data_IF_995874552130
#
_entry.id   IF_995874552130
#
_cell.length_a   1.000
_cell.length_b   1.000
_cell.length_c   1.000
_cell.angle_alpha   90.00
_cell.angle_beta   90.00
_cell.angle_gamma   90.00
#
_symmetry.space_group_name_H-M   'P 1'
#
loop_
_entity.id
_entity.type
_entity.pdbx_description
1 polymer ?
#
# COMPACT_ATOMS: atom_id res chain seq x y z
N UNK A 1 22.04 41.52 29.64
CA UNK A 1 23.51 42.09 28.71
C UNK A 1 23.17 41.45 27.04
N UNK A 2 22.80 42.16 26.08
CA UNK A 2 23.56 41.34 25.02
C UNK A 2 23.06 40.20 24.54
N UNK A 3 22.32 40.35 23.66
CA UNK A 3 22.37 39.13 22.46
C UNK A 3 22.89 39.11 21.42
N UNK A 4 23.41 38.46 20.13
CA UNK A 4 23.68 38.68 18.85
C UNK A 4 22.00 38.68 17.87
N UNK A 5 22.53 39.59 16.49
CA UNK A 5 21.28 39.70 15.35
C UNK A 5 21.51 39.20 14.22
N UNK A 6 21.01 39.03 13.70
CA UNK A 6 21.55 38.41 11.86
C UNK A 6 20.72 37.28 11.57
N UNK A 7 20.10 37.14 10.25
CA UNK A 7 19.53 38.46 9.49
C UNK A 7 18.52 37.69 8.69
N UNK A 8 17.23 38.60 8.91
CA UNK A 8 16.20 37.72 8.02
C UNK A 8 16.07 38.58 6.86
N UNK A 9 16.27 38.00 5.31
CA UNK A 9 16.42 38.89 3.80
C UNK A 9 14.58 38.45 3.48
N UNK A 10 13.67 38.94 3.57
CA UNK A 10 12.43 38.80 2.93
C UNK A 10 13.10 39.85 1.27
N UNK A 11 12.64 39.07 0.50
CA UNK A 11 12.38 39.59 -1.11
C UNK A 11 10.85 39.92 -1.22
N UNK A 12 10.76 41.37 -1.25
CA UNK A 12 9.58 41.97 -1.82
C UNK A 12 9.55 41.92 -3.08
N UNK A 13 8.46 41.66 -4.05
CA UNK A 13 8.41 42.08 -5.38
C UNK A 13 7.39 42.94 -5.40
N UNK A 14 7.82 44.15 -6.09
CA UNK A 14 7.05 45.20 -6.39
C UNK A 14 6.59 45.53 -8.09
N UNK A 15 4.60 44.89 -7.68
CA UNK A 15 4.30 44.98 -9.23
C UNK A 15 4.14 46.79 -9.61
N UNK A 16 4.34 46.70 -10.54
CA UNK A 16 4.36 48.54 -10.93
C UNK A 16 3.46 48.05 -12.09
N UNK A 17 2.09 48.45 -11.91
CA UNK A 17 0.86 48.26 -12.74
C UNK A 17 0.92 49.91 -13.34
N UNK A 18 1.23 49.94 -14.71
CA UNK A 18 0.77 51.11 -15.73
C UNK A 18 0.05 50.50 -16.43
N UNK A 19 -1.35 51.86 -16.48
CA UNK A 19 -2.81 51.71 -16.88
C UNK A 19 -2.18 52.50 -18.60
N UNK A 20 -2.19 51.98 -19.78
CA UNK A 20 -2.86 52.34 -21.35
C UNK A 20 -3.76 51.34 -21.32
N UNK A 21 -4.92 51.91 -21.66
CA UNK A 21 -6.01 51.68 -22.86
C UNK A 21 -5.43 52.10 -24.30
N UNK A 22 -5.42 51.12 -25.21
CA UNK A 22 -6.01 51.76 -26.70
C UNK A 22 -6.29 49.66 -27.31
N UNK A 23 -7.71 50.19 -27.95
CA UNK A 23 -7.86 48.94 -28.56
C UNK A 23 -6.99 48.32 -29.67
N UNK A 24 -7.14 46.86 -29.63
CA UNK A 24 -6.79 46.10 -31.37
C UNK A 24 -5.66 44.66 -31.12
N UNK A 25 -6.92 43.75 -31.39
CA UNK A 25 -7.24 42.46 -31.63
C UNK A 25 -5.07 42.05 -31.94
N UNK A 26 -4.05 41.54 -30.98
CA UNK A 26 -3.30 40.54 -31.53
C UNK A 26 -3.06 39.55 -30.43
N UNK A 27 -2.23 38.30 -31.10
CA UNK A 27 -1.62 37.06 -30.69
C UNK A 27 -0.52 37.68 -30.20
N UNK A 28 0.06 36.98 -28.87
CA UNK A 28 0.73 37.44 -28.28
C UNK A 28 2.03 35.66 -28.24
N UNK A 29 2.81 35.86 -29.27
CA UNK A 29 3.92 34.95 -29.16
C UNK A 29 4.81 35.38 -27.94
N UNK A 30 5.35 34.81 -27.08
CA UNK A 30 6.24 35.24 -26.18
C UNK A 30 7.57 34.38 -26.91
N UNK A 31 8.88 34.59 -27.20
CA UNK A 31 9.81 34.18 -27.78
C UNK A 31 10.91 34.63 -26.61
N UNK A 32 11.41 33.48 -26.24
CA UNK A 32 12.86 33.51 -25.02
C UNK A 32 14.17 33.11 -25.24
N UNK A 33 14.89 33.90 -26.24
CA UNK A 33 15.85 33.73 -26.75
C UNK A 33 17.44 32.81 -25.54
N UNK A 34 17.51 31.21 -25.99
CA UNK A 34 18.47 30.70 -25.06
C UNK A 34 19.05 30.34 -26.26
N UNK A 35 20.64 30.73 -25.85
CA UNK A 35 22.18 30.62 -27.07
C UNK A 35 22.12 28.81 -26.48
N UNK A 36 22.50 28.59 -28.05
CA UNK A 36 23.09 27.30 -28.24
C UNK A 36 22.10 26.38 -28.12
N UNK A 37 21.65 25.74 -29.57
CA UNK A 37 21.71 24.42 -30.44
C UNK A 37 21.15 24.38 -31.63
N UNK A 38 21.71 24.06 -32.23
CA UNK A 38 21.66 23.66 -33.84
C UNK A 38 19.65 23.34 -34.35
N UNK A 39 19.52 24.04 -35.28
CA UNK A 39 18.03 24.34 -36.20
C UNK A 39 18.62 23.26 -37.28
N UNK A 40 16.69 22.20 -36.67
CA UNK A 40 16.62 20.96 -38.14
C UNK A 40 15.59 21.40 -38.29
N UNK A 41 15.39 21.66 -39.87
CA UNK A 41 14.08 22.01 -40.48
C UNK A 41 13.86 21.21 -41.11
N UNK A 42 12.22 20.44 -41.07
CA UNK A 42 12.02 19.64 -41.87
C UNK A 42 10.32 19.93 -42.62
N UNK A 43 10.15 19.76 -43.66
CA UNK A 43 9.09 20.70 -44.98
C UNK A 43 8.03 19.06 -44.47
N UNK A 44 6.82 19.62 -43.91
CA UNK A 44 5.94 18.16 -44.17
C UNK A 44 4.82 19.26 -45.20
N UNK A 45 4.76 18.82 -46.68
CA UNK A 45 3.60 19.22 -47.94
C UNK A 45 2.49 18.01 -48.06
N UNK A 46 1.29 19.12 -47.41
CA UNK A 46 0.25 18.46 -47.84
C UNK A 46 0.01 17.44 -49.22
N UNK A 47 0.00 16.50 -49.65
CA UNK A 47 -1.12 15.91 -49.95
C UNK A 47 -2.86 15.10 -49.83
N UNK A 48 -3.42 15.90 -50.72
CA UNK A 48 -4.61 15.75 -51.14
C UNK A 48 -4.48 14.88 -51.61
N UNK A 49 -5.64 13.36 -51.95
CA UNK A 49 -5.63 12.28 -52.65
C UNK A 49 -7.60 12.35 -52.66
N UNK A 50 -8.16 11.81 -53.57
CA UNK A 50 -9.70 11.95 -54.08
C UNK A 50 -10.05 10.64 -53.95
N UNK A 51 -11.52 10.01 -53.44
CA UNK A 51 -11.58 8.65 -53.58
C UNK A 51 -12.31 7.77 -54.58
N UNK A 52 -12.31 6.78 -53.91
CA UNK A 52 -12.47 5.30 -54.89
C UNK A 52 -13.84 4.51 -54.37
N UNK A 53 -14.48 4.06 -55.04
CA UNK A 53 -16.29 3.86 -55.11
C UNK A 53 -16.69 2.76 -54.32
N UNK A 54 -18.23 3.48 -54.52
CA UNK A 54 -19.48 2.68 -53.91
C UNK A 54 -19.47 1.61 -54.55
N UNK A 55 -19.99 0.56 -53.19
CA UNK A 55 -20.76 -0.44 -53.65
C UNK A 55 -22.08 -0.79 -52.92
N UNK A 56 -23.36 -0.90 -53.34
CA UNK A 56 -24.66 -0.83 -52.85
C UNK A 56 -25.34 -1.65 -51.85
N UNK A 57 -25.99 -1.22 -51.51
CA UNK A 57 -26.87 -1.72 -49.71
C UNK A 57 -27.61 -3.18 -49.84
N UNK A 58 -28.18 -3.78 -49.25
CA UNK A 58 -29.22 -4.49 -48.75
C UNK A 58 -29.74 -4.78 -46.94
N UNK A 59 -30.95 -4.63 -46.25
CA UNK A 59 -30.74 -3.90 -45.29
C UNK A 59 -30.18 -4.59 -43.89
N UNK A 60 -29.84 -3.61 -42.93
CA UNK A 60 -29.88 -4.03 -41.14
C UNK A 60 -30.98 -3.21 -41.08
N UNK A 61 -32.04 -4.12 -40.07
CA UNK A 61 -33.07 -3.64 -39.00
C UNK A 61 -32.36 -2.78 -37.67
N UNK A 62 -33.40 -1.51 -37.42
CA UNK A 62 -33.70 -0.96 -36.00
C UNK A 62 -32.72 -1.10 -35.10
N UNK A 63 -33.22 0.60 -35.09
CA UNK A 63 -32.40 1.59 -33.81
C UNK A 63 -32.46 0.52 -32.18
N UNK A 64 -31.19 0.62 -31.75
CA UNK A 64 -31.30 0.48 -30.10
C UNK A 64 -30.01 1.92 -30.04
N UNK A 65 -29.96 2.55 -29.37
CA UNK A 65 -29.46 3.22 -28.91
C UNK A 65 -28.50 2.93 -27.38
N UNK A 66 -27.30 2.86 -28.36
CA UNK A 66 -25.98 2.76 -26.97
C UNK A 66 -25.88 3.73 -26.29
N UNK A 67 -25.96 2.71 -24.77
CA UNK A 67 -25.49 2.80 -23.98
C UNK A 67 -24.98 2.46 -23.18
N UNK A 68 -23.86 1.71 -23.54
CA UNK A 68 -22.70 1.45 -23.17
C UNK A 68 -21.86 2.28 -23.71
N UNK A 69 -20.85 2.63 -22.22
CA UNK A 69 -19.06 2.84 -22.47
C UNK A 69 -18.64 4.24 -21.99
N UNK A 70 -19.64 4.39 -20.72
CA UNK A 70 -18.78 5.04 -19.32
C UNK A 70 -18.83 3.95 -17.60
N UNK A 71 -19.74 2.99 -17.72
CA UNK A 71 -20.42 2.63 -16.74
C UNK A 71 -19.31 1.18 -16.60
N UNK A 72 -18.20 0.72 -16.98
CA UNK A 72 -17.39 0.03 -17.19
C UNK A 72 -15.91 0.70 -16.44
N UNK A 73 -15.63 1.96 -17.37
CA UNK A 73 -14.31 2.83 -16.74
C UNK A 73 -14.03 3.57 -15.44
N UNK A 74 -15.36 3.27 -15.01
CA UNK A 74 -15.16 3.85 -13.37
C UNK A 74 -14.54 2.37 -12.56
N UNK A 75 -14.65 1.09 -12.93
CA UNK A 75 -14.07 0.22 -11.72
C UNK A 75 -13.09 -0.59 -12.55
N UNK A 76 -12.91 -0.94 -13.66
CA UNK A 76 -11.82 -1.23 -14.16
C UNK A 76 -10.46 0.00 -14.20
N UNK A 77 -10.72 0.84 -14.47
CA UNK A 77 -9.97 2.03 -13.76
C UNK A 77 -9.77 1.93 -12.18
N UNK A 78 -10.14 1.46 -11.43
CA UNK A 78 -10.03 1.49 -9.88
C UNK A 78 -9.01 0.25 -10.10
N UNK A 79 -9.01 -0.78 -10.75
CA UNK A 79 -7.93 -1.86 -10.60
C UNK A 79 -6.74 -1.23 -11.35
N UNK A 80 -6.78 -0.82 -12.90
CA UNK A 80 -6.07 -0.31 -13.15
C UNK A 80 -5.15 1.00 -12.68
N UNK A 81 -5.58 1.48 -11.96
CA UNK A 81 -4.51 2.86 -10.89
C UNK A 81 -3.50 3.17 -10.44
N UNK A 82 -3.50 1.59 -10.21
CA UNK A 82 -2.16 1.31 -9.58
C UNK A 82 -0.72 0.86 -9.83
N UNK A 83 -0.40 2.12 -11.07
CA UNK A 83 0.47 2.81 -12.32
C UNK A 83 1.93 2.77 -11.82
N UNK A 84 2.50 1.44 -11.82
CA UNK A 84 3.66 1.16 -12.46
C UNK A 84 4.79 2.18 -11.31
N UNK A 85 4.39 3.26 -10.76
CA UNK A 85 5.45 3.54 -10.13
C UNK A 85 5.95 3.13 -8.47
N UNK A 86 6.63 2.88 -8.58
CA UNK A 86 6.20 2.18 -6.76
C UNK A 86 6.46 2.96 -5.33
N UNK A 87 6.57 2.86 -4.20
CA UNK A 87 6.00 3.88 -3.36
C UNK A 87 7.40 4.42 -3.25
N UNK A 88 8.64 3.80 -2.52
CA UNK A 88 9.93 4.37 -2.78
C UNK A 88 10.48 4.73 -4.04
N UNK A 89 10.62 6.00 -4.55
CA UNK A 89 11.58 6.48 -5.78
C UNK A 89 11.07 8.25 -5.41
N UNK A 90 12.33 8.49 -6.15
CA UNK A 90 12.32 9.80 -6.53
C UNK A 90 11.22 10.27 -7.01
N UNK A 91 10.58 10.25 -8.19
CA UNK A 91 9.47 10.40 -8.82
C UNK A 91 7.84 10.53 -7.60
N UNK A 92 8.09 9.20 -6.91
CA UNK A 92 7.00 9.28 -5.83
C UNK A 92 7.45 10.09 -4.41
N UNK A 93 8.26 11.10 -4.28
CA UNK A 93 9.27 11.99 -3.61
C UNK A 93 8.21 13.44 -4.17
N UNK A 94 8.29 13.38 -5.56
CA UNK A 94 7.81 15.05 -6.17
C UNK A 94 6.05 14.61 -6.58
N UNK A 95 5.71 13.57 -6.39
CA UNK A 95 4.48 13.73 -6.77
C UNK A 95 3.75 13.91 -4.95
N UNK A 96 4.58 13.44 -3.55
CA UNK A 96 4.09 13.97 -3.01
C UNK A 96 4.14 15.30 -2.39
N UNK A 97 5.18 16.11 -2.61
CA UNK A 97 5.27 17.27 -2.90
C UNK A 97 4.26 18.19 -3.33
N UNK A 98 3.85 17.71 -4.87
CA UNK A 98 2.52 18.26 -4.95
C UNK A 98 1.02 18.25 -4.64
N UNK A 99 1.42 16.97 -4.18
CA UNK A 99 0.33 16.76 -3.14
C UNK A 99 0.09 17.39 -2.00
N UNK A 100 1.33 17.38 -0.91
CA UNK A 100 1.58 18.61 -0.04
C UNK A 100 0.99 19.85 -0.41
N UNK A 101 1.33 20.71 -1.42
CA UNK A 101 0.84 21.76 -1.95
C UNK A 101 -0.72 22.30 -2.05
N UNK A 102 -1.09 21.32 -2.73
CA UNK A 102 -2.84 20.79 -2.67
C UNK A 102 -3.24 20.77 -1.96
N UNK A 103 -3.11 20.11 -0.85
CA UNK A 103 -3.25 19.75 0.84
C UNK A 103 -3.53 21.28 1.69
N UNK A 104 -1.80 21.68 1.07
CA UNK A 104 -1.76 23.26 2.01
C UNK A 104 -3.25 23.86 1.34
N UNK A 105 -3.28 23.77 0.19
CA UNK A 105 -4.34 24.94 -0.42
C UNK A 105 -5.91 24.50 -0.13
N UNK A 106 -6.14 23.30 -0.09
CA UNK A 106 -7.66 22.80 0.84
C UNK A 106 -7.52 23.30 2.42
N UNK A 107 -6.33 22.81 3.01
CA UNK A 107 -6.36 23.58 4.36
C UNK A 107 -6.97 25.08 4.48
N UNK A 108 -5.76 25.67 3.46
CA UNK A 108 -6.16 27.87 3.80
C UNK A 108 -7.65 28.35 2.88
N UNK A 109 -8.09 27.05 2.64
CA UNK A 109 -9.97 27.29 1.96
C UNK A 109 -10.85 26.70 3.00
N UNK A 110 -10.23 26.33 4.48
CA UNK A 110 -11.11 25.82 5.71
C UNK A 110 -11.40 24.44 5.83
N UNK A 111 -10.96 23.61 4.74
CA UNK A 111 -10.63 22.24 4.67
C UNK A 111 -11.80 21.81 3.85
N UNK A 112 -12.08 20.33 4.56
CA UNK A 112 -13.40 20.15 3.48
C UNK A 112 -14.57 19.80 4.82
N UNK A 113 -15.97 19.77 4.08
CA UNK A 113 -16.81 19.85 5.12
C UNK A 113 -16.83 18.35 5.93
N UNK A 114 -17.24 18.21 6.98
CA UNK A 114 -17.87 17.19 7.88
C UNK A 114 -18.88 16.38 7.08
N UNK A 115 -18.82 15.10 7.08
CA UNK A 115 -19.87 13.97 6.79
C UNK A 115 -20.87 13.28 7.94
N UNK A 116 -21.32 14.22 8.38
CA UNK A 116 -22.49 13.49 9.72
C UNK A 116 -23.78 13.35 9.12
N UNK A 117 -23.23 11.68 9.73
CA UNK A 117 -24.83 11.06 9.43
C UNK A 117 -24.65 9.58 10.80
N UNK A 118 -25.80 9.67 11.18
CA UNK A 118 -26.52 8.87 11.80
C UNK A 118 -26.91 7.29 11.25
N UNK A 119 -27.20 7.36 10.10
CA UNK A 119 -27.35 6.45 9.42
C UNK A 119 -26.38 5.90 8.18
N UNK A 120 -26.21 4.61 7.65
CA UNK A 120 -25.34 4.02 6.77
C UNK A 120 -25.86 4.77 5.74
N UNK A 121 -25.25 5.10 4.61
CA UNK A 121 -25.85 5.62 3.59
C UNK A 121 -25.02 4.38 2.57
N UNK A 122 -25.81 4.28 1.14
CA UNK A 122 -25.41 3.32 0.00
C UNK A 122 -26.33 3.66 -1.10
N UNK A 123 -26.28 3.35 -2.27
CA UNK A 123 -26.85 3.53 -3.50
C UNK A 123 -28.33 3.29 -3.40
N UNK A 124 -29.25 4.74 -4.23
CA UNK A 124 -30.64 4.42 -4.01
C UNK A 124 -30.53 5.19 -2.36
N UNK A 125 -30.51 5.51 -1.71
CA UNK A 125 -31.00 6.40 -0.91
C UNK A 125 -30.94 7.87 -0.74
N UNK A 126 -31.79 8.50 -0.14
CA UNK A 126 -31.91 10.06 0.23
C UNK A 126 -31.67 10.20 1.81
N UNK A 127 -30.88 11.56 1.55
CA UNK A 127 -30.80 12.31 2.54
C UNK A 127 -29.97 13.46 2.95
N UNK A 128 -30.32 14.32 3.47
CA UNK A 128 -28.94 15.58 3.54
C UNK A 128 -27.56 15.36 3.77
N UNK A 129 -27.16 14.29 4.29
CA UNK A 129 -25.98 13.58 4.34
C UNK A 129 -25.26 13.75 3.08
N UNK A 130 -25.70 13.38 1.99
CA UNK A 130 -25.36 12.99 1.21
C UNK A 130 -24.46 14.46 0.28
N UNK A 131 -25.24 15.66 0.17
CA UNK A 131 -25.04 16.61 0.12
C UNK A 131 -23.17 16.93 0.48
N UNK A 132 -23.33 16.75 1.96
CA UNK A 132 -21.98 17.13 2.09
C UNK A 132 -21.35 15.85 1.72
N UNK A 133 -21.77 14.77 1.42
CA UNK A 133 -20.95 13.90 1.44
C UNK A 133 -20.07 13.80 0.09
N UNK A 134 -20.86 14.32 -1.15
CA UNK A 134 -20.49 14.82 -2.19
C UNK A 134 -19.68 16.07 -2.41
N UNK A 135 -19.75 16.95 -1.39
CA UNK A 135 -18.93 18.49 -1.44
C UNK A 135 -17.44 17.38 -0.65
N UNK A 136 -17.31 17.06 0.48
CA UNK A 136 -16.36 16.31 0.78
C UNK A 136 -15.60 15.67 -0.29
N UNK A 137 -16.01 14.90 -0.77
CA UNK A 137 -15.20 13.86 -2.24
C UNK A 137 -14.95 14.74 -3.23
N UNK A 138 -15.85 15.99 -3.60
CA UNK A 138 -15.02 16.77 -4.56
C UNK A 138 -13.90 17.67 -4.51
N UNK A 139 -14.35 18.10 -2.85
CA UNK A 139 -12.77 18.60 -2.20
C UNK A 139 -11.53 17.57 -2.06
N UNK A 140 -11.76 16.26 -1.93
CA UNK A 140 -10.50 15.18 -2.31
C UNK A 140 -10.55 14.91 -3.33
N UNK A 141 -10.75 15.66 -4.55
CA UNK A 141 -10.69 14.87 -5.98
C UNK A 141 -11.03 13.44 -6.13
N UNK A 142 -11.98 12.98 -5.30
CA UNK A 142 -12.76 11.41 -5.38
C UNK A 142 -13.77 11.80 -6.40
N UNK A 143 -14.66 12.70 -6.56
CA UNK A 143 -15.60 12.86 -7.49
C UNK A 143 -15.15 14.50 -7.91
N UNK A 144 -16.43 14.82 -9.48
CA UNK A 144 -15.89 15.65 -10.60
C UNK A 144 -16.70 16.70 -10.20
N UNK A 145 -16.09 17.87 -10.05
CA UNK A 145 -16.80 19.40 -9.65
C UNK A 145 -18.21 19.55 -10.26
N UNK A 146 -18.54 19.22 -11.39
CA UNK A 146 -19.82 19.19 -12.68
C UNK A 146 -20.96 18.38 -11.79
N UNK A 147 -20.44 17.62 -10.73
CA UNK A 147 -21.86 16.36 -10.62
C UNK A 147 -22.78 16.68 -9.74
N UNK A 148 -23.01 17.91 -9.19
CA UNK A 148 -23.44 18.99 -8.28
C UNK A 148 -24.19 18.88 -6.83
N UNK A 149 -24.65 19.37 -5.82
CA UNK A 149 -25.25 19.03 -4.74
C UNK A 149 -27.04 18.18 -4.70
N UNK A 150 -26.71 17.16 -4.70
CA UNK A 150 -27.74 16.03 -4.48
C UNK A 150 -28.06 15.58 -3.50
N UNK A 151 -28.93 15.46 -2.76
CA UNK A 151 -29.25 14.71 -1.73
C UNK A 151 -29.30 13.25 -1.71
N UNK A 152 -29.25 12.69 -3.37
CA UNK A 152 -29.20 11.07 -3.79
C UNK A 152 -27.79 10.58 -3.96
N UNK A 153 -27.77 9.54 -3.29
CA UNK A 153 -26.55 8.63 -3.57
C UNK A 153 -26.95 7.67 -4.55
N UNK A 154 -26.61 8.27 -5.89
CA UNK A 154 -26.24 7.93 -7.22
C UNK A 154 -24.74 6.82 -7.66
N UNK A 155 -25.16 6.53 -8.96
CA UNK A 155 -23.91 5.69 -9.50
C UNK A 155 -22.13 6.66 -9.12
N UNK A 156 -22.10 7.83 -9.05
CA UNK A 156 -21.59 8.82 -9.62
C UNK A 156 -20.63 8.55 -7.75
N UNK A 157 -21.40 8.87 -6.88
CA UNK A 157 -21.87 8.69 -5.46
C UNK A 157 -20.86 7.48 -4.98
N UNK A 158 -21.25 6.65 -5.37
CA UNK A 158 -21.23 5.27 -5.17
C UNK A 158 -19.62 5.09 -5.35
N UNK A 159 -19.14 5.07 -7.03
CA UNK A 159 -17.82 5.32 -7.39
C UNK A 159 -16.82 6.04 -6.72
N UNK A 160 -17.16 7.22 -6.25
CA UNK A 160 -16.29 7.76 -5.64
C UNK A 160 -15.84 7.58 -3.98
N UNK A 161 -16.93 7.39 -3.45
CA UNK A 161 -16.81 6.41 -2.34
C UNK A 161 -15.72 5.07 -2.15
N UNK A 162 -16.47 4.52 -3.08
CA UNK A 162 -14.93 3.05 -3.48
C UNK A 162 -13.77 3.63 -3.53
N UNK A 163 -13.72 4.41 -4.33
CA UNK A 163 -12.45 5.16 -4.58
C UNK A 163 -11.29 5.65 -3.61
N UNK A 164 -12.07 6.63 -2.64
CA UNK A 164 -12.19 7.11 -1.20
C UNK A 164 -11.44 6.18 -0.49
N UNK A 165 -12.57 4.88 -0.14
CA UNK A 165 -12.42 3.65 0.84
C UNK A 165 -11.19 2.98 0.16
N UNK A 166 -10.52 2.74 -1.00
CA UNK A 166 -9.37 1.81 -1.54
C UNK A 166 -8.45 2.78 -1.31
N UNK A 167 -8.44 4.16 -1.59
CA UNK A 167 -7.10 4.88 -1.13
C UNK A 167 -6.78 5.58 0.13
N UNK A 168 -7.83 5.12 1.13
CA UNK A 168 -7.57 5.33 2.68
C UNK A 168 -7.21 3.76 3.19
N UNK A 169 -7.48 2.31 2.31
CA UNK A 169 -6.76 1.08 2.64
C UNK A 169 -8.36 0.59 3.41
N UNK A 170 -9.35 1.12 3.07
CA UNK A 170 -10.82 0.46 3.83
C UNK A 170 -11.06 -0.27 2.65
N UNK A 171 -12.17 -1.68 2.72
CA UNK A 171 -12.95 -2.39 1.98
C UNK A 171 -13.63 -1.44 0.65
N UNK A 172 -13.48 -1.45 -0.41
CA UNK A 172 -14.58 -0.82 -1.40
C UNK A 172 -15.44 -0.78 -1.47
N UNK A 173 -16.51 -0.87 -0.94
CA UNK A 173 -17.87 -1.81 -0.67
C UNK A 173 -18.74 -0.23 -0.84
N UNK A 174 -18.37 0.57 -1.32
CA UNK A 174 -19.64 1.98 -1.84
C UNK A 174 -20.36 2.35 -0.44
N UNK A 175 -20.67 1.58 0.53
CA UNK A 175 -20.77 1.53 1.71
C UNK A 175 -20.41 2.89 2.40
N UNK A 176 -21.25 4.30 2.91
CA UNK A 176 -20.26 4.78 3.79
C UNK A 176 -21.28 4.52 5.38
N UNK A 177 -20.43 3.61 5.84
CA UNK A 177 -20.44 3.20 7.17
C UNK A 177 -19.79 3.83 8.38
N UNK A 178 -19.66 3.48 9.60
CA UNK A 178 -19.08 3.80 10.67
C UNK A 178 -17.23 4.72 10.28
N UNK A 179 -16.56 3.20 9.86
CA UNK A 179 -14.89 3.47 9.30
C UNK A 179 -14.86 4.32 8.18
N UNK A 180 -16.14 4.27 7.08
CA UNK A 180 -15.89 5.21 6.47
C UNK A 180 -16.00 6.82 6.76
N UNK A 181 -17.11 6.94 7.81
CA UNK A 181 -17.28 8.12 7.87
C UNK A 181 -15.86 8.85 8.64
N UNK A 182 -15.63 8.18 9.75
CA UNK A 182 -14.43 8.11 10.47
C UNK A 182 -12.92 8.88 9.94
N UNK A 183 -13.19 7.99 8.60
CA UNK A 183 -11.96 8.16 7.69
C UNK A 183 -12.07 9.58 6.62
N UNK A 184 -13.09 9.88 6.59
CA UNK A 184 -13.65 10.69 5.66
C UNK A 184 -13.45 12.15 6.69
N UNK A 185 -14.12 11.74 7.97
CA UNK A 185 -13.77 13.35 8.76
C UNK A 185 -12.39 13.35 9.60
N UNK A 186 -11.61 13.07 9.38
CA UNK A 186 -9.87 13.43 9.59
C UNK A 186 -9.59 14.44 8.94
N UNK A 187 -9.48 15.80 9.83
CA UNK A 187 -8.56 17.34 9.57
C UNK A 187 -8.13 16.91 8.60
N UNK A 188 -7.80 17.90 7.44
CA UNK A 188 -7.01 18.28 6.11
C UNK A 188 -5.76 18.55 7.41
N UNK A 189 -5.62 19.52 8.08
CA UNK A 189 -4.02 19.79 8.81
C UNK A 189 -3.48 18.05 9.54
N UNK A 190 -4.41 17.00 10.25
CA UNK A 190 -4.00 15.70 10.40
C UNK A 190 -3.58 15.40 9.32
N UNK A 191 -3.88 15.28 7.84
CA UNK A 191 -3.39 14.53 6.60
C UNK A 191 -2.32 15.19 6.77
N UNK A 192 -2.10 16.31 5.83
CA UNK A 192 -1.14 17.52 5.98
C UNK A 192 0.23 17.00 6.32
N UNK A 193 0.09 17.06 7.60
CA UNK A 193 1.03 16.83 8.69
C UNK A 193 1.48 14.81 8.44
N UNK A 194 0.87 14.50 8.12
CA UNK A 194 0.72 12.89 7.77
C UNK A 194 1.92 12.95 6.31
N UNK A 195 1.28 13.21 5.59
CA UNK A 195 1.85 13.34 4.27
C UNK A 195 3.45 14.65 4.17
N UNK A 196 3.92 15.43 5.13
CA UNK A 196 5.20 15.70 5.29
C UNK A 196 5.66 14.62 6.20
N UNK A 197 5.25 14.31 7.10
CA UNK A 197 6.25 12.91 7.91
C UNK A 197 6.13 11.62 6.91
N UNK A 198 5.21 11.66 5.82
CA UNK A 198 5.97 10.72 4.75
C UNK A 198 6.81 10.83 4.12
N UNK A 199 6.57 12.06 3.52
CA UNK A 199 7.40 12.78 2.38
C UNK A 199 9.44 12.54 3.10
N UNK A 200 9.02 12.78 4.34
CA UNK A 200 10.75 12.63 4.97
C UNK A 200 11.36 10.63 5.07
N UNK A 201 10.23 10.70 5.35
CA UNK A 201 10.53 8.33 5.35
C UNK A 201 11.04 8.25 4.26
N UNK A 202 10.32 8.85 2.66
CA UNK A 202 9.93 8.54 1.26
C UNK A 202 11.53 8.69 0.68
N UNK A 203 11.74 9.72 0.99
CA UNK A 203 12.63 10.75 0.67
C UNK A 203 13.90 10.03 0.86
N UNK A 204 14.45 9.70 2.25
CA UNK A 204 14.81 8.72 3.22
C UNK A 204 15.61 7.67 2.01
N UNK A 205 14.57 6.73 1.98
CA UNK A 205 15.04 5.73 1.22
C UNK A 205 14.99 6.08 -0.25
N UNK A 206 14.56 6.66 -1.19
CA UNK A 206 14.51 7.08 -2.30
C UNK A 206 16.35 7.41 -2.87
N UNK A 207 16.32 7.81 -1.70
CA UNK A 207 18.30 8.84 -2.12
C UNK A 207 18.95 7.78 -3.16
N UNK A 208 18.79 6.60 -1.64
CA UNK A 208 19.92 5.19 -1.77
C UNK A 208 19.26 3.96 -2.28
N UNK A 209 17.76 3.77 -2.84
CA UNK A 209 17.31 3.05 -3.53
C UNK A 209 17.89 2.19 -5.16
N UNK A 210 17.50 0.96 -4.91
CA UNK A 210 18.32 0.37 -6.28
C UNK A 210 16.99 0.25 -7.21
N UNK A 211 17.77 0.17 -8.76
CA UNK A 211 16.21 0.04 -9.49
C UNK A 211 15.32 -1.36 -9.34
N UNK A 212 15.82 -1.93 -8.31
CA UNK A 212 15.57 -3.34 -8.64
C UNK A 212 15.71 -3.83 -6.84
N UNK A 213 14.65 -4.10 -6.23
CA UNK A 213 14.37 -4.11 -4.71
C UNK A 213 13.01 -4.68 -4.52
N UNK A 214 12.66 -5.59 -3.41
CA UNK A 214 11.40 -5.86 -2.59
C UNK A 214 11.06 -4.59 -1.61
N UNK A 215 9.71 -4.23 -1.57
CA UNK A 215 9.54 -3.17 -0.40
C UNK A 215 8.33 -3.85 0.35
N UNK A 216 8.45 -4.16 1.47
CA UNK A 216 7.06 -4.38 2.42
C UNK A 216 6.29 -2.82 3.21
N UNK A 217 6.03 -2.15 2.51
CA UNK A 217 4.60 -1.39 3.21
C UNK A 217 3.88 -1.76 4.19
N UNK A 218 4.80 -1.69 5.56
CA UNK A 218 4.27 -2.15 7.08
C UNK A 218 2.51 -1.84 7.08
N UNK A 219 2.45 -0.33 7.35
CA UNK A 219 1.05 -0.27 7.78
C UNK A 219 -0.10 -0.60 5.97
N UNK A 220 0.72 -0.54 5.36
CA UNK A 220 -0.43 -0.85 4.12
C UNK A 220 -0.68 -2.31 3.73
N UNK A 221 0.51 -3.09 5.01
CA UNK A 221 0.32 -4.73 4.57
C UNK A 221 0.43 -5.22 3.47
N UNK A 222 1.67 -4.49 2.40
CA UNK A 222 1.14 -4.98 1.08
C UNK A 222 3.38 -4.83 0.54
N UNK A 223 3.56 -5.63 -0.26
CA UNK A 223 4.47 -5.64 -0.67
C UNK A 223 4.31 -5.46 -2.15
N UNK A 224 5.78 -4.90 -2.60
CA UNK A 224 5.92 -3.96 -4.05
C UNK A 224 7.10 -5.04 -4.38
N UNK A 225 7.32 -5.49 -5.52
CA UNK A 225 8.42 -5.85 -6.32
C UNK A 225 9.12 -4.85 -7.13
N UNK A 226 9.48 -4.49 -7.54
CA UNK A 226 10.11 -3.27 -7.80
C UNK A 226 10.90 -4.04 -9.15
N UNK A 227 10.90 -3.93 -10.14
CA UNK A 227 12.41 -3.97 -11.15
C UNK A 227 12.29 -3.50 -12.74
N UNK A 228 13.50 -2.86 -12.81
CA UNK A 228 13.86 -1.84 -13.61
C UNK A 228 13.13 -0.23 -12.77
N UNK A 229 12.81 0.06 -12.47
CA UNK A 229 12.45 1.35 -11.33
C UNK A 229 10.53 1.07 -11.80
N UNK A 230 10.28 -0.12 -11.54
CA UNK A 230 9.19 -0.22 -11.93
C UNK A 230 8.30 -0.81 -11.42
N UNK A 231 6.75 -0.92 -11.01
CA UNK A 231 6.28 -2.22 -9.86
C UNK A 231 6.26 -2.79 -10.83
N UNK A 232 6.22 -4.33 -10.68
CA UNK A 232 6.63 -5.71 -11.17
C UNK A 232 5.59 -6.28 -10.53
N UNK A 233 4.66 -6.37 -9.60
CA UNK A 233 3.73 -7.29 -9.24
C UNK A 233 3.86 -6.72 -7.24
N UNK A 234 2.69 -6.69 -7.11
CA UNK A 234 2.18 -6.51 -5.50
C UNK A 234 1.82 -7.63 -4.88
N UNK A 235 2.08 -7.86 -3.79
CA UNK A 235 1.39 -8.99 -2.80
C UNK A 235 0.95 -8.42 -1.66
N UNK A 236 -0.29 -8.76 -1.12
CA UNK A 236 -1.15 -8.64 0.14
C UNK A 236 -0.11 -9.21 1.29
N UNK A 237 -0.21 -8.84 2.44
CA UNK A 237 0.85 -9.46 3.45
C UNK A 237 0.08 -9.44 4.71
N UNK A 238 0.46 -10.64 5.47
CA UNK A 238 0.27 -9.96 7.19
C UNK A 238 1.00 -9.40 7.89
N UNK A 239 1.35 -8.68 8.67
CA UNK A 239 2.81 -7.98 9.60
C UNK A 239 2.04 -7.79 11.17
N UNK A 240 3.32 -7.91 11.60
CA UNK A 240 3.10 -7.62 13.18
C UNK A 240 2.16 -7.07 14.16
N UNK A 241 1.28 -7.30 15.00
CA UNK A 241 0.68 -6.90 15.91
C UNK A 241 1.33 -5.35 16.20
N UNK A 242 0.76 -4.45 16.83
CA UNK A 242 1.06 -3.44 17.46
C UNK A 242 2.06 -3.45 18.75
N UNK A 243 1.60 -5.42 19.42
CA UNK A 243 2.19 -5.37 20.85
C UNK A 243 3.55 -6.30 20.24
N UNK A 244 3.89 -6.21 18.86
CA UNK A 244 4.60 -7.41 18.56
C UNK A 244 5.18 -6.45 17.13
N UNK A 245 5.72 -5.52 16.72
CA UNK A 245 5.63 -5.06 15.60
C UNK A 245 6.72 -5.54 14.95
N UNK A 246 6.45 -5.13 13.44
CA UNK A 246 7.07 -6.06 11.83
C UNK A 246 8.37 -4.48 12.25
N UNK A 247 10.05 -5.21 12.11
CA UNK A 247 10.43 -3.90 12.81
C UNK A 247 10.98 -2.96 11.27
N UNK A 248 11.05 -1.91 11.04
CA UNK A 248 11.61 -1.12 10.42
C UNK A 248 13.10 -1.13 10.10
N UNK A 249 13.53 -1.72 8.76
CA UNK A 249 14.86 -2.02 8.36
C UNK A 249 14.82 -2.16 7.22
N UNK A 250 16.13 -2.30 6.30
CA UNK A 250 16.81 -2.00 5.34
C UNK A 250 17.65 -3.66 5.22
N UNK A 251 17.47 -4.42 4.66
CA UNK A 251 18.36 -5.83 4.20
C UNK A 251 18.17 -5.88 2.96
N UNK A 252 19.29 -7.20 2.59
CA UNK A 252 18.95 -7.83 1.40
C UNK A 252 18.64 -9.60 1.52
N UNK A 253 17.80 -9.53 1.21
CA UNK A 253 17.36 -11.25 0.69
C UNK A 253 18.09 -11.81 -0.07
N UNK A 254 18.60 -13.31 0.76
CA UNK A 254 19.63 -14.22 0.08
C UNK A 254 19.45 -15.68 -0.12
N UNK A 255 18.19 -15.87 0.53
CA UNK A 255 18.28 -17.69 0.47
C UNK A 255 16.56 -17.45 0.59
N UNK A 256 15.92 -19.04 -0.05
CA UNK A 256 14.74 -19.42 0.12
C UNK A 256 14.49 -20.32 0.95
N UNK A 257 14.00 -21.23 1.74
CA UNK A 257 13.54 -22.31 2.30
C UNK A 257 12.51 -22.86 2.24
N UNK A 258 12.17 -23.81 0.84
CA UNK A 258 11.30 -25.08 1.00
C UNK A 258 10.93 -25.70 1.90
N UNK A 259 9.53 -26.11 2.15
CA UNK A 259 8.87 -27.02 3.42
C UNK A 259 10.29 -27.08 4.63
N UNK A 260 10.16 -25.85 4.90
CA UNK A 260 10.65 -25.40 6.73
C UNK A 260 10.35 -26.23 7.25
N UNK A 261 11.43 -26.41 8.52
CA UNK A 261 11.06 -26.72 9.62
C UNK A 261 10.65 -25.63 10.56
N UNK A 262 9.89 -25.25 10.94
CA UNK A 262 9.43 -24.22 12.35
C UNK A 262 9.96 -23.91 13.32
N UNK A 263 11.18 -23.57 13.79
CA UNK A 263 11.59 -23.64 15.28
C UNK A 263 10.68 -22.50 15.93
N UNK A 264 9.99 -22.57 16.70
CA UNK A 264 8.99 -21.43 17.60
C UNK A 264 10.40 -20.77 18.43
N UNK A 265 9.85 -19.31 18.05
CA UNK A 265 10.60 -18.41 18.44
C UNK A 265 10.60 -18.47 20.07
N UNK A 266 11.45 -18.47 21.20
CA UNK A 266 11.42 -17.58 22.46
C UNK A 266 9.92 -17.40 22.98
N UNK A 267 9.57 -16.18 22.34
CA UNK A 267 8.62 -15.20 22.68
C UNK A 267 7.18 -15.56 22.37
N UNK A 268 7.08 -16.59 20.84
CA UNK A 268 5.74 -17.14 20.58
C UNK A 268 5.59 -18.55 21.69
N UNK A 269 6.71 -19.17 22.56
CA UNK A 269 6.34 -20.41 23.05
C UNK A 269 5.74 -19.38 24.38
N UNK A 270 6.57 -18.36 24.54
CA UNK A 270 5.72 -17.95 26.41
C UNK A 270 4.86 -17.35 25.79
N UNK A 271 4.42 -16.32 24.55
CA UNK A 271 3.21 -15.59 24.56
C UNK A 271 1.82 -16.27 23.88
N UNK A 272 1.92 -17.86 23.15
CA UNK A 272 1.13 -18.18 22.64
C UNK A 272 1.15 -19.71 22.68
N UNK A 273 2.35 -20.25 23.01
CA UNK A 273 2.35 -22.07 23.12
C UNK A 273 1.54 -21.74 24.19
N UNK A 274 3.12 -21.76 25.12
CA UNK A 274 2.09 -22.17 27.01
C UNK A 274 0.88 -22.13 26.98
N UNK A 275 0.14 -20.63 26.73
CA UNK A 275 -1.58 -20.53 27.03
C UNK A 275 -2.36 -21.89 26.42
N UNK A 276 -1.38 -22.29 24.81
CA UNK A 276 -2.51 -23.01 24.18
C UNK A 276 -1.86 -24.33 24.76
N UNK A 277 -1.10 -24.83 25.32
CA UNK A 277 -0.50 -25.80 26.19
C UNK A 277 -1.61 -26.45 27.27
N UNK A 278 -1.92 -24.79 28.44
CA UNK A 278 -2.72 -25.07 29.22
C UNK A 278 -3.98 -25.50 29.02
N UNK A 279 -4.34 -24.99 27.38
CA UNK A 279 -5.95 -25.01 27.33
C UNK A 279 -5.97 -26.49 26.62
N UNK A 280 -5.16 -26.79 25.89
CA UNK A 280 -5.55 -28.11 25.39
C UNK A 280 -3.40 -28.82 25.12
N UNK A 281 -3.99 -30.03 26.29
CA UNK A 281 -2.42 -30.29 26.72
C UNK A 281 -1.78 -31.21 25.05
N UNK A 282 -2.90 -31.31 24.02
CA UNK A 282 -2.79 -32.34 22.97
C UNK A 282 -2.36 -31.44 21.65
N UNK A 283 -2.10 -30.46 22.09
CA UNK A 283 -1.98 -29.19 20.95
C UNK A 283 -0.40 -29.44 20.13
N UNK A 284 0.63 -29.91 20.97
CA UNK A 284 1.80 -30.21 20.27
C UNK A 284 1.75 -31.62 19.14
N UNK A 285 0.67 -32.21 19.74
CA UNK A 285 0.88 -33.37 18.94
C UNK A 285 -0.03 -33.38 17.69
N UNK A 286 -1.38 -32.50 18.04
CA UNK A 286 -2.02 -31.74 16.49
C UNK A 286 -1.28 -31.38 15.70
N UNK A 287 -0.80 -30.22 16.33
CA UNK A 287 0.10 -29.62 14.95
C UNK A 287 1.88 -29.73 14.48
N UNK A 288 2.03 -31.44 15.00
CA UNK A 288 3.44 -31.97 14.72
C UNK A 288 4.69 -31.37 14.78
N UNK A 289 4.06 -30.34 16.25
CA UNK A 289 5.44 -29.59 17.11
C UNK A 289 6.22 -30.94 18.09
N UNK A 290 7.41 -30.66 17.92
CA UNK A 290 8.10 -32.02 18.88
C UNK A 290 9.16 -30.64 19.50
N UNK A 291 9.57 -31.21 20.57
CA UNK A 291 10.04 -30.48 21.87
C UNK A 291 11.63 -31.34 21.94
N UNK A 292 12.75 -30.58 22.20
CA UNK A 292 14.23 -31.11 22.38
C UNK A 292 15.17 -30.38 23.26
N UNK A 293 15.44 -30.81 24.16
CA UNK A 293 16.54 -30.66 24.93
C UNK A 293 17.51 -29.48 24.19
N UNK A 294 18.79 -29.06 25.01
CA UNK A 294 20.19 -28.36 24.09
C UNK A 294 20.95 -29.44 23.65
N UNK A 295 21.00 -30.82 24.16
CA UNK A 295 21.49 -31.78 23.85
C UNK A 295 20.69 -32.58 22.38
N UNK A 296 19.86 -31.92 21.93
CA UNK A 296 18.76 -32.81 20.99
C UNK A 296 18.19 -34.06 21.27
N UNK A 297 18.13 -34.51 22.35
CA UNK A 297 17.08 -35.26 23.07
C UNK A 297 15.66 -34.99 23.06
N UNK A 298 15.00 -35.77 22.67
CA UNK A 298 13.57 -35.40 22.28
C UNK A 298 12.57 -35.39 23.91
N UNK A 299 11.83 -34.49 24.24
CA UNK A 299 10.95 -34.63 25.40
C UNK A 299 9.47 -34.09 25.23
N UNK A 300 8.75 -35.01 26.49
CA UNK A 300 7.75 -35.52 26.43
C UNK A 300 6.80 -34.03 26.94
N UNK A 301 5.82 -33.81 26.28
CA UNK A 301 5.25 -32.26 26.92
C UNK A 301 4.79 -32.64 29.08
N UNK A 302 4.54 -33.71 28.85
CA UNK A 302 4.63 -33.76 30.40
C UNK A 302 5.77 -34.00 31.78
N UNK A 303 6.72 -33.51 30.82
CA UNK A 303 7.90 -33.80 31.60
C UNK A 303 8.17 -32.10 31.62
N UNK A 304 7.15 -31.03 31.63
CA UNK A 304 7.71 -29.79 31.78
C UNK A 304 6.49 -29.14 32.25
N UNK A 305 6.57 -28.17 32.89
CA UNK A 305 5.61 -27.30 33.95
C UNK A 305 5.32 -26.11 32.81
N UNK A 306 4.11 -26.43 32.23
CA UNK A 306 3.35 -25.36 31.40
C UNK A 306 2.91 -24.02 32.11
N UNK A 307 3.07 -23.92 33.82
CA UNK A 307 2.44 -22.85 34.13
C UNK A 307 3.56 -21.66 34.52
N UNK A 308 4.58 -22.46 34.36
CA UNK A 308 6.01 -21.49 34.37
C UNK A 308 6.43 -21.18 32.84
N UNK A 309 7.66 -20.57 32.91
CA UNK A 309 8.66 -19.90 32.30
C UNK A 309 9.34 -21.32 31.63
N UNK A 310 9.65 -22.84 32.41
CA UNK A 310 10.24 -23.83 31.89
C UNK A 310 10.22 -23.99 30.80
N UNK A 311 9.44 -23.98 30.02
CA UNK A 311 9.01 -24.33 28.04
C UNK A 311 9.79 -24.04 27.46
N UNK A 312 10.27 -22.03 28.19
CA UNK A 312 10.99 -21.28 26.86
C UNK A 312 12.92 -22.17 26.92
N UNK A 313 13.34 -22.97 27.79
CA UNK A 313 14.69 -23.27 27.79
C UNK A 313 14.75 -24.58 26.94
N UNK A 314 13.58 -25.22 25.89
CA UNK A 314 13.58 -26.02 25.66
C UNK A 314 13.78 -25.54 23.48
N UNK A 315 13.60 -26.40 22.98
CA UNK A 315 13.62 -26.14 21.29
C UNK A 315 12.05 -27.01 20.73
N UNK A 316 11.20 -25.64 20.71
CA UNK A 316 9.97 -26.54 20.12
C UNK A 316 10.69 -26.30 18.11
N UNK A 317 10.00 -27.66 17.55
CA UNK A 317 10.38 -27.64 15.75
C UNK A 317 8.99 -28.29 15.19
N UNK A 318 8.29 -27.42 14.80
CA UNK A 318 7.38 -28.28 13.92
C UNK A 318 7.95 -28.54 12.24
N UNK A 319 7.47 -30.26 12.23
CA UNK A 319 7.66 -30.46 10.98
C UNK A 319 6.88 -29.91 9.43
N UNK A 320 7.53 -29.86 8.71
CA UNK A 320 7.38 -29.61 7.53
C UNK A 320 5.71 -30.18 7.07
N UNK A 321 4.81 -29.39 6.44
CA UNK A 321 3.58 -30.04 6.14
C UNK A 321 2.53 -28.96 6.11
N UNK A 322 1.44 -29.44 4.92
CA UNK A 322 0.50 -28.48 5.01
C UNK A 322 -0.28 -27.53 6.49
N UNK A 323 -0.10 -27.76 7.61
CA UNK A 323 -0.53 -27.19 8.93
C UNK A 323 0.95 -26.86 9.52
N UNK A 324 2.23 -26.61 8.69
CA UNK A 324 3.31 -25.56 9.09
C UNK A 324 2.89 -24.25 9.22
N UNK A 325 2.80 -23.52 10.41
CA UNK A 325 3.11 -22.49 10.48
C UNK A 325 3.43 -21.13 9.89
N UNK A 326 4.74 -21.60 8.82
CA UNK A 326 5.69 -21.20 8.18
C UNK A 326 5.04 -21.18 6.59
N UNK A 327 3.98 -22.38 6.60
CA UNK A 327 3.89 -23.24 5.04
C UNK A 327 4.26 -23.23 4.25
N UNK A 328 4.70 -23.60 2.84
CA UNK A 328 5.40 -24.39 2.28
C UNK A 328 6.89 -23.51 1.87
N UNK A 329 7.18 -22.11 2.36
CA UNK A 329 8.19 -21.41 1.86
C UNK A 329 8.38 -20.21 3.04
N UNK A 330 9.67 -20.00 3.08
CA UNK A 330 10.27 -18.95 4.00
C UNK A 330 11.51 -18.53 3.47
N UNK A 331 11.57 -17.08 3.15
CA UNK A 331 12.30 -16.35 2.46
C UNK A 331 13.06 -15.33 3.51
N UNK A 332 14.73 -15.55 3.75
CA UNK A 332 15.61 -15.38 4.41
C UNK A 332 16.12 -13.85 4.06
N UNK A 333 16.52 -12.98 5.21
CA UNK A 333 16.89 -11.78 4.82
C UNK A 333 17.80 -11.52 6.07
N UNK A 334 19.17 -10.54 6.33
CA UNK A 334 19.85 -10.47 7.24
C UNK A 334 18.95 -9.34 8.03
N UNK A 335 19.03 -10.00 9.23
CA UNK A 335 18.22 -9.13 10.65
C UNK A 335 18.82 -9.71 11.85
N UNK A 336 18.60 -8.70 13.05
CA UNK A 336 18.90 -8.99 13.97
C UNK A 336 17.21 -9.78 15.27
N UNK A 337 16.45 -9.18 14.24
CA UNK A 337 15.45 -9.33 14.86
C UNK A 337 14.48 -10.78 15.03
N UNK A 338 15.54 -11.66 14.31
CA UNK A 338 14.69 -12.89 14.15
C UNK A 338 13.43 -13.02 13.16
N UNK A 339 13.42 -11.87 12.22
CA UNK A 339 12.11 -11.92 11.06
C UNK A 339 12.43 -12.61 10.18
N UNK A 340 11.51 -12.70 9.10
CA UNK A 340 11.44 -13.32 7.11
C UNK A 340 9.98 -12.91 6.97
N UNK A 341 10.17 -13.31 5.67
CA UNK A 341 9.33 -13.45 4.95
C UNK A 341 8.34 -14.91 4.79
N UNK A 342 7.22 -15.39 4.86
CA UNK A 342 7.01 -16.45 4.41
C UNK A 342 5.44 -16.83 4.52
N UNK A 343 5.36 -18.19 3.49
CA UNK A 343 3.66 -18.76 3.29
C UNK A 343 3.42 -19.19 4.84
N UNK A 344 1.74 -19.63 4.47
CA UNK A 344 0.70 -19.60 5.82
C UNK A 344 -0.42 -20.80 5.38
N UNK A 345 -0.52 -21.24 6.59
CA UNK A 345 -1.60 -22.30 6.24
C UNK A 345 -3.04 -21.34 6.11
N UNK A 346 -2.91 -20.32 7.10
CA UNK A 346 -4.21 -19.25 7.05
C UNK A 346 -4.12 -18.42 6.12
N UNK A 347 -4.28 -18.90 5.12
CA UNK A 347 -4.88 -18.28 3.79
C UNK A 347 -5.82 -17.02 3.57
N UNK A 348 -7.13 -17.17 4.97
CA UNK A 348 -8.29 -16.45 4.76
C UNK A 348 -7.72 -14.60 5.38
N UNK A 349 -6.61 -14.77 6.06
CA UNK A 349 -6.52 -13.59 6.90
C UNK A 349 -5.72 -12.58 5.45
N UNK A 350 -5.64 -12.73 4.31
CA UNK A 350 -5.36 -12.13 3.58
C UNK A 350 -6.66 -11.41 2.89
N UNK A 351 -7.65 -11.93 2.79
CA UNK A 351 -9.28 -11.25 2.84
C UNK A 351 -9.73 -10.37 3.65
N UNK A 352 -8.91 -9.84 4.99
CA UNK A 352 -9.46 -9.06 6.29
C UNK A 352 -9.01 -7.72 5.83
N UNK A 353 -9.75 -6.69 6.17
CA UNK A 353 -9.62 -5.33 5.90
C UNK A 353 -8.32 -5.10 7.04
N UNK A 354 -7.98 -5.93 8.08
CA UNK A 354 -6.99 -5.33 9.04
C UNK A 354 -6.24 -7.04 9.03
N UNK A 355 -5.02 -6.67 8.79
CA UNK A 355 -4.41 -7.81 9.08
C UNK A 355 -2.82 -7.67 9.10
N UNK A 356 -2.52 -7.58 10.94
CA UNK A 356 -1.45 -7.31 11.52
C UNK A 356 -2.11 -8.21 12.89
N UNK A 357 -1.87 -9.41 12.38
CA UNK A 357 -1.62 -10.72 12.99
C UNK A 357 -0.39 -11.52 13.51
N UNK A 358 0.32 -11.36 13.25
CA UNK A 358 1.37 -11.72 13.24
C UNK A 358 2.80 -11.31 14.35
N UNK A 359 3.87 -12.11 14.70
CA UNK A 359 4.75 -11.61 15.70
C UNK A 359 5.81 -10.93 15.85
N UNK A 360 5.84 -10.21 14.63
CA UNK A 360 6.63 -9.94 13.48
C UNK A 360 7.35 -9.69 12.24
N UNK A 361 7.65 -10.99 12.31
CA UNK A 361 7.19 -12.07 10.31
C UNK A 361 6.56 -11.23 9.97
N UNK A 362 6.47 -11.43 8.59
CA UNK A 362 5.60 -11.16 7.11
C UNK A 362 5.25 -11.99 6.46
N UNK A 363 3.75 -12.37 6.43
CA UNK A 363 3.26 -13.76 5.62
C UNK A 363 2.85 -13.05 4.80
N UNK A 364 3.07 -13.65 2.95
CA UNK A 364 2.51 -13.24 2.16
C UNK A 364 2.11 -13.82 1.15
N UNK A 365 0.93 -13.47 0.79
CA UNK A 365 -0.25 -14.00 -0.28
C UNK A 365 0.53 -13.72 -1.18
N UNK A 366 0.20 -15.81 -2.00
CA UNK A 366 0.93 -15.62 -3.48
C UNK A 366 2.41 -15.72 -3.40
N UNK A 367 2.93 -16.21 -2.24
CA UNK A 367 4.52 -16.06 -2.17
C UNK A 367 5.21 -17.03 -3.06
N UNK A 368 4.63 -18.34 -3.90
CA UNK A 368 5.44 -18.68 -4.64
C UNK A 368 5.93 -17.94 -6.04
N UNK A 369 4.58 -16.66 -6.25
CA UNK A 369 5.17 -15.60 -7.58
C UNK A 369 6.38 -14.95 -7.05
N UNK A 370 6.22 -14.19 -5.88
CA UNK A 370 7.41 -13.74 -5.05
C UNK A 370 9.06 -14.73 -5.44
N UNK A 371 8.60 -15.97 -4.98
CA UNK A 371 9.55 -16.77 -4.77
C UNK A 371 10.19 -17.34 -5.93
N UNK A 372 9.42 -17.53 -7.34
CA UNK A 372 9.65 -17.31 -8.89
C UNK A 372 10.28 -16.32 -9.37
N UNK A 373 10.07 -15.36 -9.18
CA UNK A 373 11.29 -14.14 -9.08
C UNK A 373 12.32 -13.65 -8.92
N UNK A 374 12.35 -13.66 -7.25
CA UNK A 374 13.45 -13.49 -6.46
C UNK A 374 14.61 -14.85 -7.04
N UNK A 375 14.05 -16.12 -7.09
CA UNK A 375 14.95 -17.48 -7.73
C UNK A 375 15.43 -17.40 -9.32
N UNK A 376 14.70 -17.09 -10.20
CA UNK A 376 14.63 -16.73 -11.18
C UNK A 376 15.35 -15.82 -11.54
N UNK A 377 14.94 -14.23 -11.17
CA UNK A 377 16.52 -12.95 -11.42
C UNK A 377 17.59 -13.35 -11.15
N UNK A 378 18.23 -14.29 -9.99
CA UNK A 378 19.31 -14.66 -9.00
C UNK A 378 19.90 -15.98 -9.55
N UNK A 379 19.03 -16.90 -9.53
CA UNK A 379 19.29 -18.56 -9.73
C UNK A 379 19.02 -18.88 -11.46
N UNK A 380 19.15 -18.35 -12.07
CA UNK A 380 17.89 -18.82 -13.42
C UNK A 380 18.02 -19.92 -13.94
N UNK A 381 18.53 -21.22 -12.99
CA UNK A 381 18.03 -22.67 -13.16
C UNK A 381 16.66 -23.18 -12.16
N UNK A 382 15.69 -21.87 -11.66
CA UNK A 382 15.08 -22.62 -10.92
C UNK A 382 13.66 -21.39 -11.47
N UNK A 383 13.30 -22.46 -12.74
CA UNK A 383 11.54 -21.85 -12.83
C UNK A 383 10.31 -22.12 -12.24
N UNK A 384 9.38 -21.40 -12.85
CA UNK A 384 7.78 -21.85 -11.79
C UNK A 384 7.76 -23.00 -11.72
N UNK A 385 7.96 -23.75 -12.60
CA UNK A 385 7.72 -25.51 -12.87
C UNK A 385 8.51 -26.14 -11.77
N UNK A 386 9.87 -25.22 -11.88
CA UNK A 386 10.60 -26.07 -10.37
C UNK A 386 10.51 -26.04 -8.69
N UNK A 387 9.91 -24.21 -8.89
CA UNK A 387 9.58 -24.11 -7.83
C UNK A 387 7.82 -24.70 -7.18
N UNK A 388 7.28 -25.19 -8.18
CA UNK A 388 6.02 -25.97 -7.81
C UNK A 388 6.51 -27.24 -7.17
N UNK A 389 7.28 -27.98 -8.26
CA UNK A 389 7.67 -29.15 -8.19
C UNK A 389 8.07 -29.81 -7.03
N UNK A 390 9.12 -28.41 -6.66
CA UNK A 390 10.23 -28.86 -5.26
C UNK A 390 8.98 -28.63 -3.90
N UNK A 391 8.07 -27.73 -4.29
CA UNK A 391 7.06 -27.45 -2.93
C UNK A 391 6.42 -28.86 -3.06
N UNK A 392 5.70 -29.72 -4.32
CA UNK A 392 4.78 -30.21 -4.38
C UNK A 392 5.19 -32.32 -3.69
N UNK A 393 6.81 -32.33 -3.78
CA UNK A 393 7.98 -33.24 -3.45
C UNK A 393 7.35 -33.25 -1.78
N UNK A 394 7.32 -32.25 -1.04
CA UNK A 394 7.75 -32.42 0.24
C UNK A 394 9.10 -32.45 0.72
N UNK A 395 9.85 -31.97 0.00
CA UNK A 395 11.40 -32.67 0.30
C UNK A 395 11.96 -30.93 0.97
N UNK A 396 12.47 -31.33 2.11
CA UNK A 396 13.06 -29.67 2.78
C UNK A 396 14.27 -29.52 1.60
N UNK A 397 14.26 -27.67 1.25
CA UNK A 397 15.42 -27.48 0.28
C UNK A 397 15.80 -26.57 0.24
N UNK A 398 17.21 -25.82 1.27
CA UNK A 398 17.60 -24.52 1.26
C UNK A 398 18.00 -24.30 0.09
N UNK A 399 17.63 -22.97 -0.37
CA UNK A 399 18.55 -22.14 -1.99
C UNK A 399 18.88 -21.26 -1.50
N UNK A 400 19.96 -21.09 -1.73
CA UNK A 400 21.22 -19.77 -1.45
C UNK A 400 20.76 -18.85 -2.93
N UNK A 401 20.51 -17.72 -3.14
CA UNK A 401 20.09 -16.79 -4.31
C UNK A 401 22.00 -16.76 -4.50
N UNK A 402 22.13 -16.69 -5.76
CA UNK A 402 23.45 -16.05 -6.40
C UNK A 402 23.65 -14.86 -6.30
N UNK A 403 23.00 -13.71 -6.10
CA UNK A 403 22.75 -12.55 -5.94
C UNK A 403 21.87 -11.56 -5.26
N UNK A 404 21.83 -10.97 -4.14
CA UNK A 404 21.23 -10.49 -3.01
C UNK A 404 20.07 -9.15 -3.68
N UNK A 405 18.79 -9.73 -3.25
CA UNK A 405 17.80 -8.51 -3.51
C UNK A 405 17.36 -7.92 -2.20
N UNK A 406 17.77 -6.44 -2.58
CA UNK A 406 17.17 -5.17 -1.72
C UNK A 406 15.95 -5.46 -1.18
N UNK A 407 16.01 -4.98 0.38
CA UNK A 407 14.39 -5.51 0.89
C UNK A 407 14.29 -4.05 1.79
N UNK A 408 13.27 -3.57 1.78
CA UNK A 408 12.52 -2.82 2.69
C UNK A 408 11.86 -2.74 3.41
N UNK A 409 11.95 -3.08 4.73
CA UNK A 409 10.74 -2.95 5.55
C UNK A 409 10.23 -1.58 6.03
N UNK A 410 9.42 -1.24 5.43
CA UNK A 410 9.23 0.50 5.40
C UNK A 410 8.03 0.39 6.10
N UNK A 411 7.58 1.89 6.39
CA UNK A 411 6.61 2.53 7.28
C UNK A 411 6.06 3.68 6.55
N UNK A 412 5.14 3.58 5.66
CA UNK A 412 4.49 4.50 5.13
C UNK A 412 3.28 4.99 5.00
N UNK A 413 3.13 5.53 5.57
CA UNK A 413 1.38 5.65 5.92
C UNK A 413 0.62 6.76 5.22
N UNK A 414 1.30 7.75 4.00
CA UNK A 414 0.85 8.30 3.35
C UNK A 414 1.17 8.78 2.00
N UNK A 415 1.32 8.20 0.77
CA UNK A 415 1.96 8.71 -0.30
C UNK A 415 0.89 8.83 -1.50
N UNK A 416 1.69 9.69 -1.92
CA UNK A 416 0.88 10.24 -3.71
C UNK A 416 1.66 9.65 -4.71
N UNK A 417 0.85 8.79 -5.80
CA UNK A 417 1.17 8.21 -6.93
C UNK A 417 1.06 9.47 -8.29
N UNK A 418 1.55 8.70 -9.32
CA UNK A 418 1.17 9.55 -10.65
C UNK A 418 0.28 10.18 -10.98
N UNK A 419 -1.00 9.47 -10.77
CA UNK A 419 -1.97 10.11 -10.81
C UNK A 419 -2.93 11.27 -10.10
N UNK A 420 -1.88 11.99 -9.14
CA UNK A 420 -1.96 12.67 -8.26
C UNK A 420 -2.89 11.99 -6.87
N UNK A 421 -3.22 11.05 -6.91
CA UNK A 421 -4.43 10.57 -5.83
C UNK A 421 -3.22 10.37 -4.71
N UNK A 422 -3.46 11.27 -3.41
CA UNK A 422 -3.32 10.26 -2.39
C UNK A 422 -3.91 9.08 -1.46
N UNK A 423 -2.94 8.16 -1.16
CA UNK A 423 -3.39 6.91 -0.43
C UNK A 423 -2.67 7.40 1.12
N UNK A 424 -3.84 7.18 2.30
CA UNK A 424 -3.53 7.29 3.54
C UNK A 424 -3.43 5.97 4.11
N UNK A 425 -2.99 5.51 5.18
CA UNK A 425 -3.03 4.41 6.02
C UNK A 425 -3.41 4.80 7.16
N UNK A 426 -3.85 3.77 8.42
CA UNK A 426 -4.08 4.29 9.72
C UNK A 426 -2.21 4.15 10.40
N UNK A 427 -1.92 4.33 11.28
CA UNK A 427 -0.61 4.63 11.83
C UNK A 427 -0.71 3.66 12.95
N UNK A 428 -0.91 2.39 12.19
CA UNK A 428 -0.99 1.04 13.20
C UNK A 428 0.02 0.98 14.30
N UNK A 429 1.40 1.78 14.04
CA UNK A 429 2.77 2.09 15.32
C UNK A 429 2.90 2.94 15.64
N UNK A 430 1.82 3.98 15.78
CA UNK A 430 1.77 5.42 16.46
C UNK A 430 3.09 5.72 16.52
N UNK A 431 3.71 5.49 14.85
CA UNK A 431 5.30 6.33 14.69
C UNK A 431 5.02 7.58 13.71
N UNK A 432 3.83 8.28 13.40
CA UNK A 432 3.66 9.43 12.65
C UNK A 432 3.66 10.56 13.73
N UNK A 433 3.19 10.28 14.84
CA UNK A 433 3.48 11.45 15.85
C UNK A 433 2.06 12.43 16.29
N UNK A 434 1.04 11.82 15.11
CA UNK A 434 0.01 12.72 14.94
C UNK A 434 -1.01 12.46 16.02
N UNK A 435 -0.90 11.79 17.06
CA UNK A 435 -1.62 11.48 17.77
C UNK A 435 -1.58 12.07 19.25
N UNK A 436 -0.29 13.33 19.03
CA UNK A 436 0.02 14.62 20.45
C UNK A 436 -0.81 14.97 20.57
N UNK A 437 -1.84 15.46 19.85
CA UNK A 437 -2.92 15.84 20.11
C UNK A 437 -4.40 15.81 19.75
N UNK A 438 -4.87 15.69 21.05
CA UNK A 438 -6.55 15.62 20.58
C UNK A 438 -6.89 14.26 19.69
N UNK A 439 -7.85 13.83 20.73
CA UNK A 439 -8.57 12.65 20.43
C UNK A 439 -8.48 11.24 19.77
N UNK A 440 -8.73 9.98 20.67
CA UNK A 440 -8.29 8.96 20.06
C UNK A 440 -10.35 8.23 20.07
N UNK A 441 -10.94 8.36 18.95
CA UNK A 441 -11.89 7.43 18.76
C UNK A 441 -12.07 5.79 18.50
N UNK A 442 -10.84 5.46 18.19
CA UNK A 442 -10.31 4.16 17.68
C UNK A 442 -10.21 2.74 18.61
N UNK A 443 -10.10 3.24 20.06
CA UNK A 443 -9.32 2.16 20.81
C UNK A 443 -10.81 1.13 20.93
N UNK A 444 -12.13 1.21 20.48
CA UNK A 444 -13.32 0.31 20.82
C UNK A 444 -13.61 0.01 19.14
N UNK A 445 -12.90 -0.25 18.40
CA UNK A 445 -13.55 -0.31 16.94
C UNK A 445 -12.97 -2.21 16.73
N UNK A 446 -12.29 -2.74 17.98
CA UNK A 446 -12.05 -4.03 17.61
C UNK A 446 -12.44 -5.27 18.98
N UNK A 447 -13.64 -4.31 19.05
CA UNK A 447 -14.43 -5.27 20.06
C UNK A 447 -15.77 -5.61 20.21
N UNK A 448 -15.99 -6.05 18.96
CA UNK A 448 -17.49 -6.80 18.44
C UNK A 448 -17.11 -7.27 17.51
#
# INVERSE_FOLDING_TARGET
MLAPLLNRSKLALALVVSTGLSAGMMSAQAQVKVPGLLSYSGNIQQAVTEPAPVVTEQPIVGQGTEWEDTFDEGVSSLEQIDFVAPIISKQTTQYMIDAILDYERIALNGGWPEVSTKKVLRIGMRAPAIASLRQRLIVSGDMAQHAGVSEVFDSYVDSAVRRFQLRHGLTPDGVVGRATVIAMNVPVEVRLQQLRTNLERVSALADNVSDTYVNVNIPAARIEVVENGRVRSRHTAVVGKQDRQSPILSSAIYEVNFNPYWTVPVSIIRKDLIPKMQKDPQYLAKNNIHIFDWYGKEKQWQEIDWNTDEATQYRFTQEPGEGNSMGSIRINFNNTHQVYLHDTPEQSLFGEGYRFHSSGCVRVQNVRELVTWLLGSTTPEWTRSRVDATINSGERLDVKMKSRIPLHLSYVTAWALSDGMVHFRDDIYDKDGLYSASVDPLAQASAQ
#
